data_IF_402824122388
#
_entry.id   IF_402824122388
#
_cell.length_a   1.000
_cell.length_b   1.000
_cell.length_c   1.000
_cell.angle_alpha   90.00
_cell.angle_beta   90.00
_cell.angle_gamma   90.00
#
_symmetry.space_group_name_H-M   'P 1'
#
loop_
_entity.id
_entity.type
_entity.pdbx_description
1 polymer ?
#
# COMPACT_ATOMS: atom_id res chain seq x y z
N UNK A 1 5.30 -1.56 -17.22
CA UNK A 1 6.26 -2.09 -16.51
C UNK A 1 7.19 -1.06 -16.00
N UNK A 2 6.58 0.02 -15.38
CA UNK A 2 6.86 0.83 -14.38
C UNK A 2 6.39 0.87 -13.24
N UNK A 3 5.12 0.66 -13.29
CA UNK A 3 4.29 0.52 -12.26
C UNK A 3 4.84 -1.05 -11.39
N UNK A 4 5.36 -2.04 -12.31
CA UNK A 4 5.68 -3.37 -10.99
C UNK A 4 7.46 -2.45 -10.76
N UNK A 5 8.04 -1.81 -11.54
CA UNK A 5 9.60 -1.66 -10.89
C UNK A 5 9.29 -0.94 -9.68
N UNK A 6 8.01 0.19 -9.73
CA UNK A 6 8.13 0.98 -8.26
C UNK A 6 7.70 0.04 -7.17
N UNK A 7 6.87 -1.33 -7.54
CA UNK A 7 6.05 -1.84 -6.87
C UNK A 7 7.22 -2.59 -5.43
N UNK A 8 8.27 -3.41 -7.16
CA UNK A 8 9.72 -3.89 -6.55
C UNK A 8 10.11 -3.54 -5.69
N UNK A 9 10.76 -2.13 -5.69
CA UNK A 9 11.33 -1.39 -5.00
C UNK A 9 11.12 -0.84 -3.56
N UNK A 10 9.63 -0.28 -3.69
CA UNK A 10 8.78 -0.17 -2.28
C UNK A 10 8.96 -1.32 -1.70
N UNK A 11 8.19 -2.47 -2.60
CA UNK A 11 8.41 -4.31 -1.19
C UNK A 11 9.47 -4.49 -1.06
N UNK A 12 10.89 -4.25 -1.01
CA UNK A 12 12.14 -4.67 -1.15
C UNK A 12 12.29 -3.77 -0.21
N UNK A 13 12.27 -2.52 0.15
CA UNK A 13 12.62 -1.74 1.12
C UNK A 13 11.88 -1.38 2.01
N UNK A 14 10.38 -0.98 2.08
CA UNK A 14 9.25 -0.62 2.97
C UNK A 14 8.08 -1.85 3.37
N UNK A 15 8.00 -2.18 4.24
CA UNK A 15 6.77 -2.80 5.00
C UNK A 15 5.54 -1.53 4.68
N UNK A 16 4.66 -1.86 3.69
CA UNK A 16 3.52 -0.97 3.65
C UNK A 16 2.20 -1.24 3.99
N UNK A 17 1.85 -0.63 5.29
CA UNK A 17 0.55 -0.68 5.99
C UNK A 17 -0.64 0.59 5.82
N UNK A 18 -1.55 -0.27 5.21
CA UNK A 18 -2.87 0.93 5.27
C UNK A 18 -3.65 1.83 6.50
N UNK A 19 -3.73 3.09 7.36
CA UNK A 19 -3.93 3.42 7.87
C UNK A 19 -5.61 3.20 7.98
N UNK A 20 -6.11 2.53 7.37
CA UNK A 20 -7.74 2.33 7.09
C UNK A 20 -7.84 0.93 6.63
N UNK A 21 -9.07 0.33 7.03
CA UNK A 21 -9.25 -0.60 6.74
C UNK A 21 -10.37 -0.52 5.35
N UNK A 22 -10.35 -1.66 4.51
CA UNK A 22 -11.09 -1.63 3.24
C UNK A 22 -12.73 -0.93 3.17
N UNK A 23 -13.23 -1.50 4.05
CA UNK A 23 -14.87 -0.76 4.25
C UNK A 23 -14.99 0.73 4.69
N UNK A 24 -14.02 1.14 5.39
CA UNK A 24 -13.60 2.46 5.83
C UNK A 24 -13.03 3.52 4.51
N UNK A 25 -12.53 2.82 3.52
CA UNK A 25 -12.43 3.50 2.29
C UNK A 25 -13.35 4.04 1.30
N UNK A 26 -13.75 5.31 1.67
CA UNK A 26 -14.68 5.63 0.34
C UNK A 26 -13.92 5.84 -1.52
N UNK A 27 -14.69 4.86 -1.83
CA UNK A 27 -14.10 5.54 -3.66
C UNK A 27 -15.39 6.97 -3.92
N UNK A 28 -14.42 7.65 -4.92
CA UNK A 28 -15.26 8.68 -5.72
C UNK A 28 -15.48 8.49 -7.06
N UNK A 29 -16.65 8.61 -7.08
CA UNK A 29 -17.06 8.43 -8.25
C UNK A 29 -16.75 9.58 -9.42
N UNK A 30 -15.56 9.34 -10.18
CA UNK A 30 -14.98 9.88 -10.91
C UNK A 30 -14.69 8.80 -12.13
N UNK A 31 -13.80 9.29 -13.09
CA UNK A 31 -13.82 8.59 -14.43
C UNK A 31 -12.70 7.43 -14.38
N UNK A 32 -12.08 7.57 -12.83
CA UNK A 32 -11.27 6.64 -12.33
C UNK A 32 -11.23 6.09 -11.20
N UNK A 33 -10.89 4.72 -10.90
CA UNK A 33 -11.16 4.55 -9.56
C UNK A 33 -10.26 5.03 -8.60
N UNK A 34 -10.41 6.11 -7.36
CA UNK A 34 -9.59 6.43 -6.44
C UNK A 34 -10.34 6.75 -5.52
N UNK A 35 -9.21 6.42 -4.24
CA UNK A 35 -9.85 6.94 -2.51
C UNK A 35 -10.45 8.18 -2.75
N UNK A 36 -11.24 8.65 -2.13
CA UNK A 36 -12.40 10.02 -1.95
C UNK A 36 -11.55 11.13 -1.53
N UNK A 37 -10.75 10.47 -0.15
CA UNK A 37 -10.31 11.36 1.04
C UNK A 37 -8.28 10.63 0.85
N UNK A 38 -8.22 9.98 -0.36
CA UNK A 38 -6.88 9.42 -0.58
C UNK A 38 -6.51 8.34 -0.40
N UNK A 39 -5.19 7.54 -0.24
CA UNK A 39 -4.98 6.15 0.54
C UNK A 39 -3.94 6.52 1.80
N UNK A 40 -4.03 6.76 3.23
CA UNK A 40 -3.60 6.84 3.92
C UNK A 40 -2.61 5.66 4.56
N UNK A 41 -0.97 5.44 3.97
CA UNK A 41 -0.46 4.76 4.43
C UNK A 41 0.71 4.80 5.62
N UNK A 42 1.02 3.81 6.01
CA UNK A 42 2.24 3.73 6.47
C UNK A 42 3.46 2.88 6.28
N UNK A 43 5.03 3.65 6.42
CA UNK A 43 6.07 2.93 5.65
C UNK A 43 7.05 2.59 7.04
N UNK A 44 7.39 1.50 7.38
CA UNK A 44 8.30 0.43 8.03
C UNK A 44 9.79 0.63 7.46
N UNK A 45 10.54 0.68 7.23
CA UNK A 45 11.83 0.07 6.62
C UNK A 45 11.57 -1.33 7.17
N UNK A 46 12.16 -2.34 5.92
CA UNK A 46 12.37 -3.47 6.01
C UNK A 46 13.56 -3.67 7.00
N UNK A 47 13.92 -4.97 7.57
CA UNK A 47 15.06 -5.34 7.65
C UNK A 47 15.37 -6.76 7.13
N UNK A 48 16.34 -7.32 7.47
CA UNK A 48 16.52 -8.21 6.79
C UNK A 48 16.21 -9.61 7.73
N UNK A 49 15.03 -10.59 6.81
CA UNK A 49 14.53 -11.86 8.10
C UNK A 49 13.12 -10.85 7.99
N UNK A 50 12.40 -9.79 7.69
CA UNK A 50 11.14 -9.08 7.75
C UNK A 50 10.24 -10.20 6.41
N UNK A 51 10.68 -11.29 6.39
CA UNK A 51 9.84 -11.93 5.37
C UNK A 51 8.74 -12.75 5.67
N UNK A 52 8.32 -12.54 6.83
CA UNK A 52 7.10 -13.11 7.43
C UNK A 52 5.76 -12.28 6.40
N UNK A 53 4.99 -14.03 6.44
CA UNK A 53 4.06 -13.54 5.38
C UNK A 53 3.04 -12.30 6.62
N UNK A 54 2.20 -11.44 5.32
CA UNK A 54 1.59 -10.44 6.24
C UNK A 54 0.02 -11.11 6.82
N UNK A 55 0.21 -11.35 7.66
CA UNK A 55 -1.03 -12.10 8.02
C UNK A 55 -2.64 -10.93 8.11
N UNK A 56 -3.32 -11.68 7.60
CA UNK A 56 -4.33 -10.43 7.33
C UNK A 56 -5.52 -10.40 8.21
#
# INVERSE_FOLDING_TARGET
MEEKCILALLMRHLRVRSLLRTDEMRVAAELIIRPLYGNRIKFERREYGDYTHCSA
#
